data_IF_796676734709
#
_entry.id   IF_796676734709
#
_cell.length_a   1.000
_cell.length_b   1.000
_cell.length_c   1.000
_cell.angle_alpha   90.00
_cell.angle_beta   90.00
_cell.angle_gamma   90.00
#
_symmetry.space_group_name_H-M   'P 1'
#
loop_
_entity.id
_entity.type
_entity.pdbx_description
1 polymer ?
#
# COMPACT_ATOMS: atom_id res chain seq x y z
N UNK A 1 38.34 14.58 42.33
CA UNK A 1 37.46 14.71 43.22
C UNK A 1 35.97 14.51 42.16
N UNK A 2 34.87 13.71 42.12
CA UNK A 2 34.41 13.42 41.47
C UNK A 2 33.03 14.62 42.19
N UNK A 3 32.27 15.72 41.66
CA UNK A 3 31.99 16.44 42.46
C UNK A 3 30.46 15.67 42.97
N UNK A 4 29.83 16.33 43.89
CA UNK A 4 28.60 15.53 44.60
C UNK A 4 27.27 15.44 43.20
N UNK A 5 27.04 14.59 43.31
CA UNK A 5 25.50 13.85 42.32
C UNK A 5 24.27 14.41 42.87
N UNK A 6 24.50 15.99 42.84
CA UNK A 6 22.83 16.92 43.26
C UNK A 6 21.57 15.74 43.15
N UNK A 7 21.01 15.32 44.49
CA UNK A 7 20.60 13.66 44.57
C UNK A 7 18.82 14.36 44.07
N UNK A 8 19.01 15.74 43.59
CA UNK A 8 17.59 16.62 43.68
C UNK A 8 17.59 15.95 41.99
N UNK A 9 18.33 16.45 41.49
CA UNK A 9 18.79 16.34 39.74
C UNK A 9 18.23 15.07 39.32
N UNK A 10 18.56 13.49 39.92
CA UNK A 10 18.29 12.70 39.46
C UNK A 10 16.94 12.53 39.62
N UNK A 11 16.29 12.77 40.96
CA UNK A 11 14.66 12.42 41.00
C UNK A 11 13.79 13.03 40.06
N UNK A 12 14.33 14.48 39.87
CA UNK A 12 12.98 15.40 38.80
C UNK A 12 13.09 14.78 37.42
N UNK A 13 14.38 13.86 36.76
CA UNK A 13 14.57 13.52 35.80
C UNK A 13 13.69 12.09 35.67
N UNK A 14 13.91 10.93 36.80
CA UNK A 14 13.21 10.12 36.57
C UNK A 14 11.88 10.01 36.45
N UNK A 15 11.18 11.22 37.63
CA UNK A 15 10.00 11.54 37.58
C UNK A 15 9.47 11.89 36.07
N UNK A 16 9.68 12.75 35.25
CA UNK A 16 9.45 12.83 34.20
C UNK A 16 9.52 11.66 33.02
N UNK A 17 10.39 11.37 33.02
CA UNK A 17 10.59 10.08 32.22
C UNK A 17 9.68 8.89 32.78
N UNK A 18 9.05 8.37 34.10
CA UNK A 18 8.23 7.89 34.25
C UNK A 18 6.78 7.92 34.12
N UNK A 19 6.43 9.25 34.48
CA UNK A 19 5.19 9.87 33.79
C UNK A 19 4.91 10.31 32.43
N UNK A 20 6.20 10.46 31.76
CA UNK A 20 5.77 9.91 30.04
C UNK A 20 5.78 8.68 29.91
N UNK A 21 6.31 7.97 30.64
CA UNK A 21 6.14 6.23 30.11
C UNK A 21 4.37 6.16 30.61
N UNK A 22 3.76 6.31 31.69
CA UNK A 22 3.04 6.50 31.93
C UNK A 22 1.64 6.53 30.63
N UNK A 23 1.95 8.05 30.77
CA UNK A 23 1.03 8.70 29.48
C UNK A 23 1.29 8.25 28.60
N UNK A 24 2.29 7.90 28.03
CA UNK A 24 2.79 6.58 26.54
C UNK A 24 2.10 5.07 26.41
N UNK A 25 1.83 4.45 27.61
CA UNK A 25 0.93 3.71 27.61
C UNK A 25 -0.27 3.99 27.02
N UNK A 26 -1.41 5.03 27.35
CA UNK A 26 -2.26 5.73 27.01
C UNK A 26 -2.53 6.02 25.95
N UNK A 27 -1.55 6.60 25.35
CA UNK A 27 -1.47 7.66 23.69
C UNK A 27 -0.29 7.42 23.24
N UNK A 28 -0.33 8.02 22.00
CA UNK A 28 0.74 7.88 21.15
C UNK A 28 2.14 9.22 21.95
N UNK A 29 3.59 9.03 22.02
CA UNK A 29 4.03 9.97 22.03
C UNK A 29 3.78 11.30 22.20
N UNK A 30 3.81 11.25 20.63
CA UNK A 30 3.54 12.76 19.54
C UNK A 30 2.77 13.37 20.07
N UNK A 31 1.37 12.99 20.32
CA UNK A 31 0.14 13.90 20.99
C UNK A 31 0.37 14.16 22.58
N UNK A 32 0.99 13.56 23.04
CA UNK A 32 1.09 13.87 24.64
C UNK A 32 2.23 15.22 24.59
N UNK A 33 1.63 16.36 25.28
CA UNK A 33 2.12 17.98 25.77
C UNK A 33 3.01 17.53 26.48
N UNK A 34 4.03 18.02 26.31
CA UNK A 34 4.94 19.21 27.83
C UNK A 34 4.25 19.10 28.82
N UNK A 35 2.98 20.45 28.92
CA UNK A 35 2.58 20.57 29.78
C UNK A 35 1.65 19.29 30.71
N UNK A 36 1.35 18.46 30.09
CA UNK A 36 0.74 17.25 30.75
C UNK A 36 1.45 16.64 31.57
N UNK A 37 3.09 15.95 30.86
CA UNK A 37 4.49 15.63 31.13
C UNK A 37 4.62 16.22 32.66
N UNK A 38 4.54 17.35 32.51
CA UNK A 38 5.06 18.37 34.05
C UNK A 38 4.22 18.12 35.20
N UNK A 39 2.43 18.32 34.20
CA UNK A 39 1.72 18.09 35.60
C UNK A 39 1.04 16.61 36.35
N UNK A 40 1.75 15.62 35.25
CA UNK A 40 1.45 14.38 35.61
C UNK A 40 2.98 14.37 36.85
N UNK A 41 4.11 14.71 36.17
CA UNK A 41 4.99 14.41 37.33
C UNK A 41 5.24 15.43 38.64
N UNK A 42 4.17 16.10 38.90
CA UNK A 42 3.84 17.38 39.60
C UNK A 42 5.65 18.12 39.61
N UNK A 43 5.91 18.54 38.56
CA UNK A 43 7.20 19.32 38.33
C UNK A 43 6.58 21.01 37.18
N UNK A 44 7.75 21.64 37.58
CA UNK A 44 7.21 23.10 36.33
C UNK A 44 7.61 22.80 35.07
N UNK A 45 7.42 23.63 34.15
CA UNK A 45 7.86 23.65 32.60
C UNK A 45 9.03 23.85 32.64
N UNK A 46 9.86 25.13 33.40
CA UNK A 46 10.99 24.91 33.55
C UNK A 46 12.03 24.04 33.64
N UNK A 47 12.01 23.54 35.08
CA UNK A 47 11.74 22.12 35.38
C UNK A 47 12.11 21.42 34.60
N UNK A 48 10.97 21.04 33.82
CA UNK A 48 11.19 19.83 31.64
C UNK A 48 12.93 20.52 31.19
N UNK A 49 12.68 21.49 31.09
CA UNK A 49 14.12 22.36 30.21
C UNK A 49 15.36 22.07 30.67
N UNK A 50 15.62 22.34 32.30
CA UNK A 50 16.31 21.81 33.03
C UNK A 50 16.88 20.12 32.88
N UNK A 51 15.96 19.50 32.64
CA UNK A 51 16.50 17.69 32.86
C UNK A 51 16.48 17.22 31.07
N UNK A 52 15.67 18.38 30.06
CA UNK A 52 15.96 17.56 28.68
C UNK A 52 16.06 19.03 28.21
N UNK A 53 17.16 19.54 27.85
CA UNK A 53 16.97 20.41 27.06
C UNK A 53 17.19 20.74 25.81
N UNK A 54 17.12 19.48 25.10
CA UNK A 54 16.57 19.10 23.21
C UNK A 54 15.03 19.25 23.43
N UNK A 55 14.40 19.25 24.48
CA UNK A 55 13.22 19.42 24.64
C UNK A 55 12.21 17.96 24.48
N UNK A 56 11.43 17.75 23.94
CA UNK A 56 10.39 16.46 23.86
C UNK A 56 11.11 15.65 23.32
N UNK A 57 11.88 15.57 22.08
CA UNK A 57 12.72 14.72 21.25
C UNK A 57 13.74 14.15 22.45
N UNK A 58 14.16 14.94 23.18
CA UNK A 58 15.85 14.56 24.23
C UNK A 58 14.86 13.58 25.08
N UNK A 59 13.79 13.31 25.40
CA UNK A 59 12.63 12.84 26.24
C UNK A 59 12.28 11.91 25.16
N UNK A 60 12.11 11.51 23.69
CA UNK A 60 11.43 10.49 22.77
C UNK A 60 12.59 9.40 23.13
N UNK A 61 14.24 9.85 22.56
CA UNK A 61 15.01 9.04 22.50
C UNK A 61 15.41 8.40 23.72
N UNK A 62 15.00 8.99 25.35
CA UNK A 62 15.42 8.41 26.53
C UNK A 62 14.58 7.16 26.45
N UNK A 63 12.96 7.20 26.19
CA UNK A 63 11.67 6.44 25.93
C UNK A 63 11.69 4.82 24.63
N UNK A 64 12.59 5.69 24.18
CA UNK A 64 12.76 4.70 22.58
C UNK A 64 13.45 3.67 22.78
N UNK A 65 14.70 4.18 23.51
CA UNK A 65 16.42 3.40 24.32
C UNK A 65 15.72 2.55 25.52
N UNK A 66 14.75 3.01 26.16
CA UNK A 66 14.06 2.28 27.26
C UNK A 66 12.98 1.08 26.72
N UNK A 67 12.97 0.86 25.36
CA UNK A 67 11.76 0.15 24.70
C UNK A 67 10.24 1.06 25.58
N UNK A 68 10.30 1.57 25.68
CA UNK A 68 8.52 2.18 26.11
C UNK A 68 7.75 2.60 24.81
N UNK A 69 8.11 3.43 24.20
CA UNK A 69 8.11 4.16 22.90
C UNK A 69 8.58 3.64 21.73
N UNK A 70 8.27 3.20 20.23
CA UNK A 70 8.59 3.27 19.42
C UNK A 70 9.69 4.20 18.53
N UNK A 71 10.31 4.47 17.42
CA UNK A 71 11.13 5.34 17.17
C UNK A 71 10.47 6.52 16.24
N UNK A 72 8.60 5.55 15.82
CA UNK A 72 8.10 6.19 14.40
C UNK A 72 6.83 7.07 15.29
N UNK A 73 6.99 8.32 14.44
CA UNK A 73 5.90 9.52 14.59
C UNK A 73 4.29 8.62 14.68
N UNK A 74 3.80 9.52 15.27
CA UNK A 74 2.37 9.19 15.18
C UNK A 74 1.26 9.14 14.34
N UNK A 75 1.73 9.56 13.40
CA UNK A 75 1.21 10.11 11.69
C UNK A 75 1.76 8.73 11.05
N UNK A 76 3.23 8.63 11.55
CA UNK A 76 3.77 7.43 10.85
C UNK A 76 3.17 6.25 11.32
N UNK A 77 2.82 5.92 12.51
CA UNK A 77 2.60 5.16 13.08
C UNK A 77 1.25 4.27 12.73
N UNK A 78 0.27 5.10 12.87
CA UNK A 78 -1.02 4.82 12.08
C UNK A 78 -0.92 4.39 10.74
N UNK A 79 -0.27 4.87 9.79
CA UNK A 79 0.52 3.89 8.23
C UNK A 79 1.77 2.36 8.23
N UNK A 80 2.50 2.86 9.36
CA UNK A 80 3.13 1.56 9.70
C UNK A 80 2.05 -0.03 10.25
N UNK A 81 1.28 0.54 11.37
CA UNK A 81 0.31 -0.37 11.24
C UNK A 81 -0.66 -0.74 10.45
N UNK A 82 -1.34 0.44 9.69
CA UNK A 82 -1.79 -0.31 8.39
C UNK A 82 -0.86 -1.31 7.05
N UNK A 83 0.26 -0.58 6.91
CA UNK A 83 1.23 -1.11 6.01
C UNK A 83 1.67 -3.19 6.98
N UNK A 84 2.19 -2.67 7.81
CA UNK A 84 2.40 -4.25 8.83
C UNK A 84 0.47 -4.80 8.73
N UNK A 85 -0.20 -4.67 9.18
CA UNK A 85 -1.35 -5.15 8.98
C UNK A 85 -1.91 -5.85 7.38
N UNK A 86 -1.59 -5.36 6.52
CA UNK A 86 -1.50 -5.17 4.97
C UNK A 86 -0.95 -6.87 4.54
N UNK A 87 0.43 -6.24 5.10
CA UNK A 87 1.75 -7.51 5.00
C UNK A 87 0.89 -8.59 5.48
N UNK A 88 0.85 -9.11 7.19
CA UNK A 88 0.26 -9.81 7.51
C UNK A 88 -0.96 -10.58 6.98
N UNK A 89 -1.78 -9.75 6.81
CA UNK A 89 -3.29 -10.45 6.10
C UNK A 89 -3.07 -10.93 4.83
N UNK A 90 -1.88 -10.31 4.06
CA UNK A 90 -1.86 -11.07 3.14
C UNK A 90 -0.89 -12.30 2.54
N UNK A 91 -0.43 -12.20 4.55
CA UNK A 91 1.00 -13.82 3.99
C UNK A 91 -0.18 -14.80 4.77
N UNK A 92 -0.91 -14.61 5.88
CA UNK A 92 -1.72 -15.70 6.43
C UNK A 92 -2.82 -15.78 6.75
N UNK A 93 -3.57 -14.16 5.77
CA UNK A 93 -5.21 -14.18 6.11
C UNK A 93 -5.67 -13.41 7.32
N UNK A 94 -6.98 -13.08 6.70
CA UNK A 94 -7.40 -12.09 8.66
C UNK A 94 -7.84 -12.65 9.24
N UNK A 95 -8.36 -14.13 9.29
CA UNK A 95 -8.46 -14.90 10.35
C UNK A 95 -7.75 -15.36 11.44
N UNK A 96 -6.35 -15.91 10.87
CA UNK A 96 -5.02 -16.60 11.20
C UNK A 96 -4.17 -15.07 11.98
N UNK A 97 -4.06 -13.96 11.32
CA UNK A 97 -3.51 -13.05 12.01
C UNK A 97 -4.22 -12.97 13.81
N UNK A 98 -2.61 -11.83 14.36
CA UNK A 98 -3.13 -11.44 15.34
C UNK A 98 -2.78 -9.99 15.39
N UNK A 99 -3.37 -9.05 16.61
CA UNK A 99 -2.56 -7.89 16.50
C UNK A 99 -1.32 -7.77 17.47
N UNK A 100 -0.82 -8.82 17.97
CA UNK A 100 0.56 -9.09 18.17
C UNK A 100 1.51 -9.10 17.04
N UNK A 101 1.04 -9.94 16.33
CA UNK A 101 1.68 -10.08 14.71
C UNK A 101 1.78 -9.01 14.38
N UNK A 102 0.79 -7.97 13.90
CA UNK A 102 0.80 -6.81 13.39
C UNK A 102 1.67 -5.72 13.89
N UNK A 103 1.15 -5.48 15.36
CA UNK A 103 2.26 -4.48 16.29
C UNK A 103 3.82 -5.26 16.18
N UNK A 104 4.45 -6.46 15.88
CA UNK A 104 5.44 -6.89 15.68
C UNK A 104 5.85 -6.29 14.30
N UNK A 105 4.82 -6.58 13.06
CA UNK A 105 5.47 -6.42 11.95
C UNK A 105 5.64 -4.76 11.91
N UNK A 106 4.92 -4.17 12.40
CA UNK A 106 4.83 -2.21 12.18
C UNK A 106 5.73 -2.05 13.10
N UNK A 107 6.52 -3.03 13.97
CA UNK A 107 7.74 -2.23 14.66
C UNK A 107 7.10 -1.63 16.23
N UNK A 108 6.17 -1.07 16.28
CA UNK A 108 5.22 -0.57 16.98
C UNK A 108 4.68 -1.44 18.14
N UNK A 109 4.62 -0.83 19.47
CA UNK A 109 3.68 -1.52 20.65
C UNK A 109 2.49 -1.75 20.84
N UNK A 110 1.94 -2.32 21.12
CA UNK A 110 0.33 -3.22 21.22
C UNK A 110 -0.26 -2.36 21.63
N UNK A 111 0.00 -1.43 23.15
CA UNK A 111 -0.86 -0.05 22.81
C UNK A 111 -0.93 0.62 22.17
N UNK A 112 -0.07 1.32 21.48
CA UNK A 112 0.34 2.07 20.33
C UNK A 112 -0.59 1.61 19.26
N UNK A 113 -0.76 0.44 18.68
CA UNK A 113 -1.99 -0.11 17.69
C UNK A 113 -2.97 0.42 18.34
N UNK A 114 -2.92 -0.49 19.39
CA UNK A 114 -4.59 -0.03 20.45
C UNK A 114 -5.30 0.98 20.29
N UNK A 115 -4.27 1.96 20.12
CA UNK A 115 -4.81 3.24 20.07
C UNK A 115 -5.09 3.96 18.74
N UNK A 116 -4.83 3.47 17.67
CA UNK A 116 -5.74 4.02 16.49
C UNK A 116 -6.51 2.97 15.82
N UNK A 117 -6.47 1.37 16.18
CA UNK A 117 -7.43 0.09 15.55
C UNK A 117 -7.35 -0.39 16.94
N UNK A 118 -9.02 -0.89 17.26
CA UNK A 118 -9.69 -1.98 18.04
C UNK A 118 -9.88 -3.15 17.88
N UNK A 119 -9.90 -3.25 16.41
CA UNK A 119 -10.26 -4.76 15.90
C UNK A 119 -9.14 -4.94 14.22
N UNK A 120 -9.13 -6.38 14.36
CA UNK A 120 -8.69 -6.58 12.51
C UNK A 120 -9.95 -5.91 11.72
N UNK A 121 -11.22 -6.16 11.93
CA UNK A 121 -12.01 -5.08 10.99
C UNK A 121 -12.11 -4.29 10.73
N UNK A 122 -11.54 -3.18 12.26
CA UNK A 122 -10.99 -1.72 11.82
C UNK A 122 -9.93 -1.66 10.62
N UNK A 123 -8.68 -2.31 11.40
CA UNK A 123 -7.16 -2.47 10.04
C UNK A 123 -8.05 -2.92 8.40
N UNK A 124 -8.75 -4.11 8.20
CA UNK A 124 -9.31 -3.92 7.13
C UNK A 124 -9.94 -3.07 6.70
N UNK A 125 -10.77 -2.86 7.03
CA UNK A 125 -11.52 -1.27 6.71
C UNK A 125 -11.08 -0.15 6.21
N UNK A 126 -9.86 0.24 6.86
CA UNK A 126 -8.85 1.13 6.91
C UNK A 126 -8.06 0.80 5.82
N UNK A 127 -7.54 -0.54 5.56
CA UNK A 127 -6.78 -0.53 4.52
C UNK A 127 -7.34 -0.97 3.23
N UNK A 128 -8.64 -0.96 3.45
CA UNK A 128 -9.98 -1.24 1.82
C UNK A 128 -10.08 0.40 1.35
N UNK A 129 -10.57 1.06 2.48
CA UNK A 129 -10.99 2.58 2.46
C UNK A 129 -9.97 3.15 2.06
N UNK A 130 -8.20 2.81 2.21
CA UNK A 130 -7.11 3.62 1.95
C UNK A 130 -7.34 4.17 0.27
N UNK A 131 -7.74 4.98 0.16
CA UNK A 131 -7.92 5.57 -1.79
C UNK A 131 -6.73 5.32 -2.57
N UNK A 132 -5.55 5.24 -1.86
CA UNK A 132 -4.30 5.39 -2.48
C UNK A 132 -3.86 4.72 -3.96
N UNK A 133 -4.21 3.43 -3.33
CA UNK A 133 -3.78 2.01 -3.90
C UNK A 133 -4.24 2.02 -5.37
N UNK A 134 -5.49 2.25 -5.50
CA UNK A 134 -5.78 2.58 -7.35
C UNK A 134 -5.81 4.11 -7.71
N UNK A 135 -5.98 4.97 -6.97
CA UNK A 135 -5.34 6.18 -7.39
C UNK A 135 -4.47 6.78 -7.85
N UNK A 136 -3.22 6.01 -7.43
CA UNK A 136 -1.44 5.64 -8.39
C UNK A 136 -1.92 5.38 -9.73
N UNK A 137 -2.35 3.57 -10.24
CA UNK A 137 -2.70 3.64 -11.65
C UNK A 137 -3.68 4.51 -11.96
N UNK A 138 -4.77 4.81 -11.64
CA UNK A 138 -6.00 5.59 -11.89
C UNK A 138 -4.78 7.21 -12.63
N UNK A 139 -4.20 7.88 -12.14
CA UNK A 139 -3.67 8.97 -12.54
C UNK A 139 -2.84 8.66 -13.66
N UNK A 140 -2.13 7.62 -13.74
CA UNK A 140 -1.40 7.54 -14.57
C UNK A 140 -2.09 6.67 -16.00
N UNK A 141 -3.29 6.10 -15.78
CA UNK A 141 -3.99 5.89 -16.93
C UNK A 141 -4.61 7.04 -17.47
N UNK A 142 -5.41 7.61 -16.55
CA UNK A 142 -5.68 9.08 -16.83
C UNK A 142 -4.81 9.93 -17.70
N UNK A 143 -3.49 10.12 -17.54
CA UNK A 143 -2.65 10.24 -18.36
C UNK A 143 -1.91 10.39 -18.98
N UNK A 144 -2.18 9.26 -19.58
CA UNK A 144 -1.61 8.75 -21.04
C UNK A 144 -3.16 8.75 -21.82
N UNK A 145 -4.45 8.61 -20.91
CA UNK A 145 -5.51 8.94 -22.06
C UNK A 145 -5.52 10.55 -22.58
N UNK A 146 -5.10 11.49 -21.53
CA UNK A 146 -5.07 12.72 -21.74
C UNK A 146 -4.03 12.99 -23.13
N UNK A 147 -2.87 12.40 -23.31
CA UNK A 147 -1.68 12.38 -24.35
C UNK A 147 -2.22 11.66 -25.96
N UNK A 148 -3.46 10.67 -25.52
CA UNK A 148 -3.93 10.48 -26.27
C UNK A 148 -4.72 10.99 -27.18
N UNK A 149 -5.64 11.89 -25.91
CA UNK A 149 -6.81 12.96 -26.97
C UNK A 149 -5.84 14.10 -27.31
N UNK A 150 -4.96 14.57 -26.84
CA UNK A 150 -3.92 15.67 -27.55
C UNK A 150 -3.07 15.69 -28.50
N UNK A 151 -3.31 14.08 -29.00
CA UNK A 151 -2.27 13.82 -30.46
C UNK A 151 -0.82 13.55 -29.70
N UNK A 152 -0.52 14.04 -28.80
CA UNK A 152 0.96 13.30 -28.48
C UNK A 152 1.47 12.27 -28.38
N UNK A 153 0.68 11.22 -27.86
CA UNK A 153 0.86 9.87 -28.43
C UNK A 153 -0.26 9.51 -29.00
N UNK A 154 0.34 8.86 -30.06
CA UNK A 154 -0.72 8.11 -31.00
C UNK A 154 -0.74 6.44 -31.38
N UNK A 155 0.57 6.17 -31.77
CA UNK A 155 1.40 5.11 -32.05
C UNK A 155 0.94 3.78 -30.78
N UNK A 156 -0.55 2.95 -31.41
CA UNK A 156 -1.09 2.09 -30.81
C UNK A 156 -0.55 1.23 -29.62
N UNK A 157 1.07 0.79 -30.28
CA UNK A 157 1.98 -0.06 -29.84
C UNK A 157 2.68 0.35 -28.17
N UNK A 158 3.34 1.35 -28.30
CA UNK A 158 3.55 2.13 -27.49
C UNK A 158 2.18 2.84 -26.37
N UNK A 159 0.92 2.84 -26.82
CA UNK A 159 -0.26 2.69 -25.91
C UNK A 159 0.25 2.34 -24.60
N UNK A 160 -0.33 0.82 -25.75
CA UNK A 160 -0.39 -0.44 -24.90
C UNK A 160 1.31 -1.01 -24.20
N UNK A 161 2.29 -0.49 -24.10
CA UNK A 161 3.38 -0.33 -23.41
C UNK A 161 3.53 0.36 -22.05
N UNK A 162 2.57 1.64 -22.54
CA UNK A 162 2.90 2.44 -21.32
C UNK A 162 1.77 2.18 -20.53
N UNK A 163 0.56 1.51 -20.53
CA UNK A 163 -0.56 1.19 -20.32
C UNK A 163 0.02 -0.31 -19.41
N UNK A 164 0.42 -1.64 -20.25
CA UNK A 164 1.02 -2.39 -19.52
C UNK A 164 2.17 -2.46 -18.89
N UNK A 165 3.23 -1.40 -18.49
CA UNK A 165 3.97 -1.05 -17.62
C UNK A 165 3.09 -0.13 -16.19
N UNK A 166 2.24 0.66 -16.45
CA UNK A 166 1.51 0.96 -15.20
C UNK A 166 0.32 0.07 -14.61
N UNK A 167 0.58 -0.99 -15.46
CA UNK A 167 -0.67 -1.85 -14.85
C UNK A 167 0.65 -3.06 -14.08
N UNK A 168 1.68 -3.27 -14.41
CA UNK A 168 2.90 -3.78 -13.51
C UNK A 168 3.92 -3.37 -12.52
N UNK A 169 3.99 -1.64 -13.12
CA UNK A 169 4.23 -1.37 -11.38
C UNK A 169 3.11 -1.00 -10.72
N UNK A 170 2.12 -1.09 -10.46
CA UNK A 170 1.31 -0.71 -9.89
C UNK A 170 1.01 -2.40 -8.83
N UNK A 171 0.61 -3.38 -9.74
CA UNK A 171 0.70 -4.63 -9.10
C UNK A 171 1.91 -5.37 -8.89
N UNK A 172 3.42 -4.75 -9.05
CA UNK A 172 4.73 -5.45 -8.11
C UNK A 172 4.73 -4.34 -6.86
N UNK A 173 4.10 -2.93 -6.72
CA UNK A 173 4.88 -2.19 -5.68
C UNK A 173 3.45 -2.20 -4.91
N UNK A 174 2.41 -2.86 -5.11
CA UNK A 174 0.92 -3.43 -4.25
C UNK A 174 0.86 -4.54 -4.34
N UNK A 175 1.51 -5.73 -4.32
CA UNK A 175 1.64 -6.77 -4.59
C UNK A 175 0.89 -7.70 -3.20
N UNK A 176 1.40 -7.41 -1.69
CA UNK A 176 0.31 -7.50 -0.86
C UNK A 176 -1.32 -7.22 -0.91
N UNK A 177 -1.30 -5.74 -1.32
CA UNK A 177 -2.75 -5.55 -1.67
C UNK A 177 -3.94 -6.80 -2.54
N UNK A 178 -2.81 -6.86 -4.09
CA UNK A 178 -3.34 -8.03 -4.73
C UNK A 178 -3.68 -8.72 -4.25
N UNK A 179 -2.89 -9.30 -3.23
CA UNK A 179 -3.12 -10.90 -2.78
C UNK A 179 -4.10 -10.88 -2.17
N UNK A 180 -4.07 -9.72 -0.64
CA UNK A 180 -5.59 -9.53 0.48
C UNK A 180 -6.26 -9.66 -0.63
N UNK A 181 -6.64 -8.95 -1.79
CA UNK A 181 -7.86 -8.97 -2.67
C UNK A 181 -8.50 -10.49 -3.05
N UNK A 182 -7.39 -10.96 -3.63
CA UNK A 182 -7.78 -12.24 -3.89
C UNK A 182 -8.57 -13.23 -2.61
N UNK A 183 -7.72 -13.55 -1.77
CA UNK A 183 -8.15 -13.42 -0.37
C UNK A 183 -9.95 -13.16 0.38
N UNK A 184 -10.09 -12.39 0.26
CA UNK A 184 -11.21 -11.43 0.19
C UNK A 184 -12.22 -12.02 -0.46
N UNK A 185 -12.37 -12.13 -1.80
CA UNK A 185 -13.33 -12.68 -2.56
C UNK A 185 -14.26 -13.24 -1.92
N UNK A 186 -13.75 -14.68 -1.21
CA UNK A 186 -14.70 -15.67 -0.45
C UNK A 186 -14.84 -15.28 0.80
N UNK A 187 -14.08 -14.32 1.46
CA UNK A 187 -14.35 -14.29 2.68
C UNK A 187 -15.05 -13.36 3.45
N UNK A 188 -14.93 -11.97 2.62
CA UNK A 188 -15.73 -11.00 3.14
C UNK A 188 -16.61 -10.16 2.00
N UNK A 189 -17.90 -10.16 1.84
CA UNK A 189 -18.10 -10.05 0.35
C UNK A 189 -18.31 -8.21 0.40
N UNK A 190 -18.56 -7.68 1.42
CA UNK A 190 -18.71 -5.81 1.63
C UNK A 190 -17.11 -5.18 1.16
N UNK A 191 -15.97 -5.70 1.50
CA UNK A 191 -14.63 -5.45 0.90
C UNK A 191 -14.22 -6.22 -0.77
N UNK A 192 -15.27 -7.35 -1.02
CA UNK A 192 -14.92 -7.61 -2.39
C UNK A 192 -15.69 -6.54 -3.25
N UNK A 193 -17.11 -5.90 -2.94
CA UNK A 193 -17.51 -5.28 -3.49
C UNK A 193 -16.76 -3.76 -3.70
N UNK A 194 -16.45 -3.25 -2.70
CA UNK A 194 -15.57 -1.88 -2.19
C UNK A 194 -14.57 -2.07 -3.73
N UNK A 195 -13.77 -2.93 -3.20
CA UNK A 195 -12.81 -3.88 -4.80
C UNK A 195 -12.65 -3.30 -5.79
N UNK A 196 -14.12 -4.14 -6.01
CA UNK A 196 -14.36 -4.28 -7.09
C UNK A 196 -14.95 -2.97 -8.16
N UNK A 197 -15.26 -2.02 -7.01
CA UNK A 197 -15.97 -0.34 -7.97
C UNK A 197 -14.69 0.16 -7.88
N UNK A 198 -13.77 -0.16 -7.10
CA UNK A 198 -12.58 0.75 -7.59
C UNK A 198 -12.07 0.19 -8.46
N UNK A 199 -11.32 -1.16 -8.66
CA UNK A 199 -11.34 -1.86 -10.15
C UNK A 199 -12.21 -1.12 -11.30
N UNK A 200 -13.20 -1.42 -11.29
CA UNK A 200 -14.25 -0.82 -12.37
C UNK A 200 -14.07 0.73 -12.73
N UNK A 201 -13.91 1.62 -11.70
CA UNK A 201 -13.81 2.94 -11.98
C UNK A 201 -12.66 3.13 -12.48
N UNK A 202 -11.32 2.44 -11.83
CA UNK A 202 -9.99 2.42 -12.52
C UNK A 202 -9.86 1.74 -14.28
N UNK A 203 -11.06 1.27 -14.67
CA UNK A 203 -10.56 0.28 -16.26
C UNK A 203 -11.27 1.08 -17.10
N UNK A 204 -11.97 2.41 -16.80
CA UNK A 204 -12.89 2.84 -17.98
C UNK A 204 -12.44 3.73 -18.91
N UNK A 205 -11.37 4.24 -18.84
CA UNK A 205 -10.72 4.65 -19.71
C UNK A 205 -9.95 4.03 -20.45
N UNK A 206 -9.65 3.05 -20.42
CA UNK A 206 -8.64 2.05 -21.18
C UNK A 206 -10.00 0.85 -21.91
N UNK A 207 -10.87 0.73 -21.41
CA UNK A 207 -12.09 0.06 -22.18
C UNK A 207 -12.47 0.76 -23.29
N UNK A 208 -12.93 2.18 -23.19
CA UNK A 208 -13.20 3.49 -23.78
C UNK A 208 -12.11 3.86 -24.74
N UNK A 209 -10.87 3.68 -24.39
CA UNK A 209 -9.82 3.53 -25.73
C UNK A 209 -9.91 2.55 -26.47
N UNK A 210 -9.48 1.02 -26.23
CA UNK A 210 -9.89 -0.22 -27.42
C UNK A 210 -11.55 0.05 -28.03
N UNK A 211 -12.28 0.37 -27.47
CA UNK A 211 -13.76 0.67 -28.10
C UNK A 211 -13.50 1.59 -29.42
N UNK A 212 -13.01 2.46 -29.09
CA UNK A 212 -12.64 3.66 -30.20
C UNK A 212 -11.91 3.35 -30.97
N UNK A 213 -10.89 2.64 -31.02
CA UNK A 213 -9.67 2.04 -31.87
C UNK A 213 -10.36 0.65 -33.04
N UNK A 214 -11.48 0.03 -31.80
CA UNK A 214 -12.45 -0.74 -32.74
C UNK A 214 -13.05 -0.25 -33.86
N UNK A 215 -14.03 1.09 -33.19
CA UNK A 215 -14.73 1.94 -33.93
C UNK A 215 -14.13 2.33 -35.05
N UNK A 216 -12.58 2.83 -35.35
CA UNK A 216 -12.12 3.70 -36.32
C UNK A 216 -11.27 1.99 -36.79
N UNK A 217 -11.55 1.13 -37.07
CA UNK A 217 -11.12 -0.18 -37.66
C UNK A 217 -9.41 -0.80 -37.48
N UNK A 218 -9.13 0.22 -36.53
CA UNK A 218 -7.63 -0.30 -36.43
C UNK A 218 -7.62 -1.73 -35.41
N UNK A 219 -8.27 -2.14 -34.64
CA UNK A 219 -8.92 -3.13 -33.73
C UNK A 219 -9.81 -4.18 -34.15
N UNK A 220 -10.14 -5.79 -33.90
CA UNK A 220 -10.89 -6.39 -34.19
C UNK A 220 -12.11 -6.18 -33.96
N UNK A 221 -13.35 -6.51 -33.69
CA UNK A 221 -14.15 -6.28 -33.28
C UNK A 221 -14.96 -7.40 -32.51
N UNK A 222 -14.22 -8.26 -32.90
CA UNK A 222 -15.03 -9.58 -32.19
C UNK A 222 -14.48 -9.83 -30.91
N UNK A 223 -13.47 -8.76 -30.35
CA UNK A 223 -13.06 -9.25 -29.20
C UNK A 223 -13.79 -7.80 -28.34
N UNK A 224 -13.85 -9.00 -26.83
CA UNK A 224 -14.44 -7.64 -25.94
C UNK A 224 -13.73 -7.13 -25.28
N UNK A 225 -13.63 -5.23 -25.18
CA UNK A 225 -12.73 -4.80 -24.37
C UNK A 225 -12.91 -4.69 -22.98
N UNK A 226 -13.37 -5.28 -22.17
CA UNK A 226 -13.66 -5.44 -20.76
C UNK A 226 -12.83 -6.90 -21.02
N UNK A 227 -13.23 -7.72 -21.46
CA UNK A 227 -12.00 -9.31 -21.73
C UNK A 227 -10.90 -8.67 -21.88
N UNK A 228 -10.18 -7.50 -22.65
CA UNK A 228 -8.69 -7.75 -23.43
C UNK A 228 -8.11 -6.98 -21.95
N UNK A 229 -9.01 -6.04 -21.82
CA UNK A 229 -8.37 -5.36 -20.07
C UNK A 229 -7.97 -6.17 -18.84
N UNK A 230 -9.25 -7.54 -18.59
CA UNK A 230 -9.10 -8.45 -18.51
C UNK A 230 -7.83 -8.99 -17.85
N UNK A 231 -7.34 -10.12 -19.50
CA UNK A 231 -6.43 -10.40 -19.64
C UNK A 231 -5.56 -9.66 -19.29
N UNK A 232 -5.23 -8.77 -19.94
CA UNK A 232 -3.91 -7.69 -19.20
C UNK A 232 -3.64 -7.35 -17.86
N UNK A 233 -4.59 -7.17 -17.05
CA UNK A 233 -4.49 -6.75 -16.02
C UNK A 233 -4.45 -8.37 -15.36
N UNK A 234 -4.61 -9.32 -15.24
CA UNK A 234 -5.04 -10.47 -14.51
C UNK A 234 -3.07 -11.61 -14.95
N UNK A 235 -2.97 -11.06 -16.21
CA UNK A 235 -1.24 -11.40 -16.21
C UNK A 235 -0.17 -10.84 -15.46
N UNK A 236 -0.68 -9.34 -14.95
CA UNK A 236 0.30 -8.58 -14.02
C UNK A 236 -0.03 -8.79 -12.73
N UNK A 237 -1.19 -9.04 -12.39
CA UNK A 237 -1.54 -9.53 -10.91
C UNK A 237 -1.69 -11.04 -10.37
N UNK A 238 -1.32 -12.38 -11.17
CA UNK A 238 -0.34 -13.36 -11.07
C UNK A 238 0.62 -13.61 -10.74
N UNK A 239 1.34 -12.98 -11.52
CA UNK A 239 3.02 -12.32 -11.29
C UNK A 239 3.21 -11.85 -9.85
N UNK A 240 2.52 -10.65 -9.63
CA UNK A 240 2.41 -9.99 -8.24
C UNK A 240 1.74 -10.72 -7.25
N UNK A 241 1.09 -11.90 -7.10
CA UNK A 241 0.20 -13.22 -5.97
C UNK A 241 1.85 -14.07 -6.18
N UNK A 242 2.34 -14.21 -6.91
CA UNK A 242 3.08 -15.26 -6.96
C UNK A 242 4.75 -14.98 -6.34
N UNK A 243 4.90 -13.75 -5.69
CA UNK A 243 6.15 -13.52 -5.09
C UNK A 243 7.22 -14.85 -4.33
N UNK A 244 5.47 -15.74 -3.26
CA UNK A 244 6.02 -16.78 -2.92
C UNK A 244 6.02 -18.53 -3.80
N UNK A 245 5.19 -18.37 -4.83
CA UNK A 245 4.55 -19.08 -5.73
C UNK A 245 6.13 -18.88 -6.99
N UNK A 246 6.43 -18.29 -7.02
CA UNK A 246 7.71 -17.52 -8.00
C UNK A 246 9.06 -19.02 -7.69
N UNK A 247 9.16 -18.78 -6.60
CA UNK A 247 10.29 -19.43 -5.94
C UNK A 247 9.47 -21.23 -6.07
N UNK A 248 8.79 -21.60 -6.16
CA UNK A 248 7.14 -23.06 -6.26
C UNK A 248 7.18 -23.14 -7.95
N UNK A 249 7.58 -22.10 -8.80
CA UNK A 249 6.98 -22.20 -9.83
C UNK A 249 7.99 -21.70 -10.92
N UNK A 250 8.34 -22.25 -12.37
CA UNK A 250 9.59 -22.32 -12.95
C UNK A 250 8.92 -20.83 -14.25
N UNK A 251 8.60 -19.39 -13.64
CA UNK A 251 8.62 -18.28 -14.36
C UNK A 251 9.64 -18.17 -14.91
N UNK A 252 9.26 -17.41 -16.30
CA UNK A 252 10.67 -16.69 -17.14
C UNK A 252 11.52 -15.59 -16.19
N UNK A 253 12.79 -15.78 -15.98
CA UNK A 253 13.72 -14.66 -16.10
C UNK A 253 13.59 -13.54 -16.88
N UNK A 254 13.00 -12.75 -16.81
CA UNK A 254 12.71 -11.83 -17.85
C UNK A 254 12.71 -10.09 -17.33
N UNK A 255 13.30 -9.45 -17.58
CA UNK A 255 13.05 -7.83 -16.87
C UNK A 255 12.23 -7.11 -17.34
N UNK A 256 12.01 -6.23 -16.80
CA UNK A 256 10.65 -5.52 -17.01
C UNK A 256 9.80 -5.30 -18.29
N UNK A 257 10.97 -4.55 -19.04
CA UNK A 257 11.06 -4.32 -20.42
C UNK A 257 10.80 -5.10 -21.09
N UNK A 258 11.26 -6.47 -21.39
CA UNK A 258 11.15 -8.19 -21.86
C UNK A 258 9.73 -8.48 -21.54
N UNK A 259 9.14 -8.10 -20.24
CA UNK A 259 7.63 -8.74 -19.83
C UNK A 259 6.68 -7.34 -20.75
N UNK A 260 6.80 -6.76 -20.65
CA UNK A 260 5.66 -5.52 -21.02
C UNK A 260 6.54 -5.89 -22.81
N UNK A 261 7.25 -5.69 -23.44
CA UNK A 261 6.90 -6.03 -24.82
C UNK A 261 6.48 -7.13 -25.27
N UNK A 262 6.70 -8.78 -24.49
CA UNK A 262 6.34 -9.75 -25.19
C UNK A 262 4.99 -9.38 -25.26
N UNK A 263 4.55 -9.07 -23.56
CA UNK A 263 3.13 -9.74 -22.98
C UNK A 263 2.20 -8.29 -24.24
N UNK A 264 2.79 -6.96 -24.54
CA UNK A 264 2.10 -6.39 -25.71
C UNK A 264 2.04 -6.62 -26.85
N UNK A 265 3.50 -7.28 -27.36
CA UNK A 265 3.29 -8.32 -28.53
C UNK A 265 2.09 -9.40 -28.91
N UNK A 266 2.10 -10.05 -27.92
CA UNK A 266 1.20 -11.35 -27.83
C UNK A 266 -0.43 -10.42 -28.05
N UNK A 267 -0.68 -9.60 -27.33
CA UNK A 267 -2.09 -8.82 -27.10
C UNK A 267 -1.88 -8.25 -28.28
N UNK A 268 -1.53 -7.54 -28.90
CA UNK A 268 -1.46 -6.59 -29.80
C UNK A 268 -1.81 -7.45 -31.27
N UNK A 269 -1.01 -8.47 -31.51
CA UNK A 269 -1.20 -9.24 -32.32
C UNK A 269 -2.46 -9.92 -32.60
N UNK A 270 -2.74 -10.25 -31.25
CA UNK A 270 -4.54 -10.52 -30.88
C UNK A 270 -5.39 -9.92 -31.18
N UNK A 271 -5.74 -8.32 -31.46
CA UNK A 271 -6.10 -7.41 -31.68
C UNK A 271 -5.66 -6.83 -32.58
N UNK A 272 -5.07 -6.39 -33.39
CA UNK A 272 -4.40 -6.36 -34.49
C UNK A 272 -5.81 -6.57 -35.65
N UNK A 273 -6.28 -5.51 -36.48
CA UNK A 273 -7.25 -5.75 -38.14
C UNK A 273 -5.85 -6.29 -38.70
N UNK A 274 -5.87 -7.83 -39.36
CA UNK A 274 -4.60 -8.65 -39.99
C UNK A 274 -5.59 -8.04 -41.54
N UNK A 275 -4.51 -7.61 -42.49
CA UNK A 275 -4.94 -7.10 -43.78
C UNK A 275 -5.08 -8.56 -44.86
N UNK A 276 -5.04 -9.97 -43.97
CA UNK A 276 -5.18 -10.88 -44.40
C UNK A 276 -6.32 -11.60 -43.95
N UNK A 277 -6.95 -11.71 -45.04
CA UNK A 277 -8.36 -12.50 -45.05
C UNK A 277 -8.57 -14.26 -44.50
N UNK A 278 -8.75 -14.38 -43.10
CA UNK A 278 -8.57 -15.44 -42.39
C UNK A 278 -9.43 -16.41 -43.16
N UNK A 279 -8.83 -17.44 -43.55
CA UNK A 279 -9.38 -18.43 -44.50
C UNK A 279 -10.29 -19.07 -43.27
N UNK A 280 -11.59 -18.68 -43.77
CA UNK A 280 -12.86 -19.62 -43.33
C UNK A 280 -12.32 -21.35 -43.57
N UNK A 281 -12.08 -21.87 -42.36
CA UNK A 281 -12.03 -23.25 -42.72
C UNK A 281 -13.26 -23.92 -42.64
N UNK A 282 -13.75 -23.66 -43.92
CA UNK A 282 -14.85 -24.64 -44.42
C UNK A 282 -15.02 -25.96 -43.77
N UNK A 283 -16.07 -26.21 -43.21
CA UNK A 283 -16.79 -27.14 -42.46
C UNK A 283 -15.73 -28.44 -43.36
N UNK A 284 -15.63 -29.37 -42.32
CA UNK A 284 -15.59 -31.11 -42.86
C UNK A 284 -16.37 -31.99 -41.22
#
# INVERSE_FOLDING_TARGET
>A
MAAPLDKGKCKGRERLIQSAQALALLRPFDEITIEEIVKAAALSRPAFYYHFAGGKEELREELVRSGTISATPASDTRQAVLDGALRIFARVGVSAATLDDIAAEAGVSRSALSWHFHSKADLLQAIIEQQGFHAQLRATIDQIIREIQSGTLCDDEEILRQIAGAFYDFFTAQCDFARLSVLLVHTHPEAAHLIAERITRGRRGLNDYIKRRQEEGNFRENIDPALFVQVLAMTFVMRAIGSGLNDLLPFAHLSREEIINQIVSLLLYGIKKSDAPMKETAQA
#
